data_IF_895603630581
#
_entry.id   IF_895603630581
#
_cell.length_a   1.000
_cell.length_b   1.000
_cell.length_c   1.000
_cell.angle_alpha   90.00
_cell.angle_beta   90.00
_cell.angle_gamma   90.00
#
_symmetry.space_group_name_H-M   'P 1'
#
loop_
_entity.id
_entity.type
_entity.pdbx_description
1 polymer ?
#
# COMPACT_ATOMS: atom_id res chain seq x y z
N UNK A 1 6.91 -21.10 12.55
CA UNK A 1 8.50 -21.11 12.53
C UNK A 1 9.35 -20.57 11.61
N UNK A 2 8.91 -19.85 11.27
CA UNK A 2 10.04 -19.19 10.07
C UNK A 2 10.57 -17.78 10.65
N UNK A 3 10.85 -17.64 11.65
CA UNK A 3 11.35 -16.24 12.39
C UNK A 3 13.07 -16.42 12.25
N UNK A 4 13.18 -17.47 13.17
CA UNK A 4 15.04 -17.17 12.58
C UNK A 4 16.10 -17.65 11.67
N UNK A 5 15.48 -18.25 10.83
CA UNK A 5 15.60 -18.36 9.12
C UNK A 5 16.27 -17.32 8.37
N UNK A 6 14.82 -16.05 8.74
CA UNK A 6 14.79 -14.88 8.16
C UNK A 6 15.61 -13.77 8.56
N UNK A 7 16.26 -13.83 10.00
CA UNK A 7 17.23 -13.15 10.58
C UNK A 7 18.65 -13.85 10.05
N UNK A 8 18.71 -14.89 10.07
CA UNK A 8 19.90 -16.03 9.88
C UNK A 8 20.35 -15.50 8.14
N UNK A 9 19.17 -15.24 7.23
CA UNK A 9 19.53 -14.84 6.09
C UNK A 9 20.23 -13.49 5.52
N UNK A 10 19.87 -12.46 6.37
CA UNK A 10 20.39 -11.27 6.28
C UNK A 10 21.65 -11.30 7.21
N UNK A 11 22.09 -12.14 7.70
CA UNK A 11 23.42 -11.96 8.85
C UNK A 11 24.84 -12.73 7.83
N UNK A 12 23.82 -13.50 7.22
CA UNK A 12 24.93 -14.50 6.05
C UNK A 12 25.43 -14.11 4.98
N UNK A 13 24.41 -13.36 4.19
CA UNK A 13 25.00 -12.61 2.93
C UNK A 13 25.95 -11.16 3.20
N UNK A 14 26.76 -11.15 2.70
CA UNK A 14 27.78 -10.64 2.45
C UNK A 14 27.24 -9.18 1.79
N UNK A 15 26.20 -8.86 2.02
CA UNK A 15 25.21 -7.86 1.18
C UNK A 15 26.35 -6.60 0.81
N UNK A 16 25.95 -5.65 -0.29
CA UNK A 16 26.58 -4.07 -0.94
C UNK A 16 25.90 -3.57 0.68
N UNK A 17 26.76 -2.29 1.06
CA UNK A 17 26.05 -1.61 1.63
C UNK A 17 24.67 -0.91 1.60
N UNK A 18 23.44 -1.32 1.40
CA UNK A 18 22.36 -1.03 0.98
C UNK A 18 22.19 0.85 1.23
N UNK A 19 21.59 1.20 0.37
CA UNK A 19 20.89 2.80 0.61
C UNK A 19 19.53 3.01 0.91
N UNK A 20 18.78 1.79 -0.05
CA UNK A 20 17.39 2.20 0.81
C UNK A 20 17.32 0.41 0.83
N UNK A 21 16.02 0.11 1.20
CA UNK A 21 15.78 -1.37 1.45
C UNK A 21 14.04 -1.04 1.39
N UNK A 22 13.24 -2.12 0.71
CA UNK A 22 12.12 -2.16 0.19
C UNK A 22 11.47 -3.43 1.26
N UNK A 23 10.47 -3.39 1.63
CA UNK A 23 9.95 -4.67 1.87
C UNK A 23 8.65 -4.54 2.05
N UNK A 24 8.00 -5.90 1.58
CA UNK A 24 6.34 -5.91 1.54
C UNK A 24 6.11 -7.68 1.32
N UNK A 25 5.85 -8.18 2.83
CA UNK A 25 5.82 -9.85 3.25
C UNK A 25 6.72 -10.15 3.34
N UNK A 26 7.43 -11.52 2.66
CA UNK A 26 8.16 -11.98 2.89
C UNK A 26 9.35 -11.83 1.63
N UNK A 27 9.25 -10.64 1.06
CA UNK A 27 10.22 -9.87 -0.23
C UNK A 27 10.47 -9.01 0.36
N UNK A 28 12.21 -8.73 -0.18
CA UNK A 28 12.87 -7.78 0.26
C UNK A 28 13.61 -7.24 -1.42
N UNK A 29 13.55 -6.08 -1.05
CA UNK A 29 14.60 -5.49 -2.68
C UNK A 29 15.51 -3.81 -1.62
N UNK A 30 16.84 -4.22 -2.16
CA UNK A 30 17.82 -3.46 -1.70
C UNK A 30 18.11 -2.63 -2.63
N UNK A 31 18.66 -1.49 -2.55
CA UNK A 31 19.04 -0.66 -3.72
C UNK A 31 20.82 -0.28 -3.12
N UNK A 32 21.41 -0.70 -3.97
CA UNK A 32 22.98 -0.26 -3.47
C UNK A 32 23.55 0.23 -4.93
N UNK A 33 24.90 0.52 -4.59
CA UNK A 33 25.65 1.37 -5.66
C UNK A 33 25.91 0.50 -6.70
N UNK A 34 25.37 -0.72 -6.75
CA UNK A 34 25.77 -1.88 -7.97
C UNK A 34 24.55 -2.29 -8.59
N UNK A 35 23.73 -1.86 -8.52
CA UNK A 35 22.46 -1.76 -8.70
C UNK A 35 20.95 -2.43 -7.53
N UNK A 36 20.01 -3.00 -8.13
CA UNK A 36 19.14 -3.58 -7.06
C UNK A 36 19.47 -5.16 -7.08
N UNK A 37 19.10 -5.37 -5.72
CA UNK A 37 19.08 -6.88 -5.23
C UNK A 37 17.93 -7.17 -4.66
N UNK A 38 16.97 -8.27 -4.82
CA UNK A 38 16.35 -8.65 -4.52
C UNK A 38 16.58 -10.22 -3.40
N UNK A 39 15.42 -10.44 -2.71
CA UNK A 39 15.66 -12.12 -1.53
C UNK A 39 14.10 -11.88 -0.75
N UNK A 40 13.91 -12.84 -0.79
CA UNK A 40 12.58 -13.55 -0.03
C UNK A 40 12.08 -14.42 -0.89
N UNK A 41 10.55 -14.42 -0.33
CA UNK A 41 9.18 -14.77 -1.29
C UNK A 41 9.78 -14.59 -2.70
N UNK A 42 9.45 -15.53 -3.89
CA UNK A 42 8.99 -14.57 -5.32
C UNK A 42 8.29 -16.00 -5.92
N UNK A 43 6.94 -16.09 -4.92
CA UNK A 43 6.00 -17.41 -5.26
C UNK A 43 5.50 -16.46 -6.85
N UNK A 44 4.91 -15.81 -7.17
CA UNK A 44 4.40 -15.37 -8.06
C UNK A 44 5.13 -14.42 -9.48
N UNK A 45 6.38 -14.50 -8.87
CA UNK A 45 7.15 -13.71 -9.52
C UNK A 45 7.62 -11.81 -9.58
N UNK A 46 7.22 -11.84 -7.79
CA UNK A 46 7.38 -10.13 -7.61
C UNK A 46 8.75 -9.84 -7.82
N UNK A 47 9.87 -10.57 -7.99
CA UNK A 47 11.37 -10.11 -8.04
C UNK A 47 11.85 -10.37 -9.85
N UNK A 48 11.00 -10.80 -10.66
CA UNK A 48 11.12 -10.73 -11.90
C UNK A 48 12.06 -11.99 -11.88
N UNK A 49 12.04 -12.79 -11.31
CA UNK A 49 13.06 -14.23 -11.38
C UNK A 49 12.44 -15.30 -12.21
N UNK A 50 12.72 -16.36 -12.93
CA UNK A 50 12.50 -17.14 -13.82
C UNK A 50 12.04 -18.65 -12.26
N UNK A 51 12.68 -18.93 -11.33
CA UNK A 51 11.79 -19.43 -10.36
C UNK A 51 11.23 -18.81 -9.62
N UNK A 52 9.74 -19.56 -9.07
CA UNK A 52 9.19 -19.43 -8.26
C UNK A 52 9.72 -20.09 -6.90
N UNK A 53 9.58 -19.67 -5.48
CA UNK A 53 10.24 -19.77 -4.41
C UNK A 53 10.76 -18.86 -3.77
N UNK A 54 11.76 -19.39 -2.40
CA UNK A 54 12.55 -18.34 -1.80
C UNK A 54 14.11 -18.27 -2.55
N UNK A 55 14.27 -16.91 -2.42
CA UNK A 55 15.28 -16.65 -3.68
C UNK A 55 16.63 -15.79 -2.75
N UNK A 56 17.34 -16.76 -2.59
CA UNK A 56 18.80 -16.11 -2.10
C UNK A 56 18.88 -14.44 -2.51
N UNK A 57 19.85 -13.63 -1.83
CA UNK A 57 20.30 -12.26 -2.29
C UNK A 57 20.52 -11.97 -3.16
N UNK A 58 20.27 -11.89 -4.44
CA UNK A 58 20.13 -12.64 -6.04
C UNK A 58 20.00 -10.69 -6.87
N UNK A 59 20.83 -10.21 -7.79
CA UNK A 59 20.82 -9.02 -8.52
C UNK A 59 19.83 -9.33 -9.34
N UNK A 60 18.82 -8.05 -9.33
CA UNK A 60 17.60 -8.03 -10.12
C UNK A 60 18.19 -7.45 -11.50
N UNK A 61 17.53 -8.56 -12.50
CA UNK A 61 17.83 -8.11 -14.15
C UNK A 61 16.75 -8.29 -14.92
N UNK A 62 16.93 -7.09 -15.89
CA UNK A 62 15.63 -6.47 -16.73
C UNK A 62 16.03 -7.12 -18.34
N UNK A 63 15.79 -8.96 -18.21
CA UNK A 63 15.97 -9.26 -19.57
C UNK A 63 14.98 -8.82 -20.77
N UNK A 64 13.61 -8.75 -20.13
CA UNK A 64 12.40 -8.56 -21.17
C UNK A 64 12.40 -6.96 -20.90
N UNK A 65 12.92 -6.58 -20.67
CA UNK A 65 12.88 -4.65 -20.78
C UNK A 65 14.09 -4.05 -21.27
N UNK A 66 14.45 -4.09 -23.01
CA UNK A 66 15.49 -4.12 -23.38
C UNK A 66 16.15 -2.79 -23.05
N UNK A 67 15.26 -2.08 -22.98
CA UNK A 67 15.69 -0.12 -22.98
C UNK A 67 15.95 0.07 -21.31
N UNK A 68 15.70 -0.80 -20.21
CA UNK A 68 16.34 -0.62 -19.30
C UNK A 68 17.63 -1.32 -19.10
N UNK A 69 17.52 -2.45 -20.05
CA UNK A 69 18.98 -3.35 -19.71
C UNK A 69 20.15 -2.20 -20.57
N UNK A 70 19.77 -1.38 -21.42
CA UNK A 70 20.62 -0.66 -22.10
C UNK A 70 20.65 0.48 -21.16
N UNK A 71 19.79 1.28 -20.82
CA UNK A 71 20.42 2.07 -19.37
C UNK A 71 21.33 1.39 -18.52
N UNK A 72 21.06 0.48 -17.58
CA UNK A 72 22.31 -0.25 -16.55
C UNK A 72 23.18 -0.77 -17.23
N UNK A 73 23.41 -0.93 -18.75
CA UNK A 73 24.92 -1.07 -19.05
C UNK A 73 25.52 0.09 -19.93
N UNK A 74 24.88 1.71 -20.10
CA UNK A 74 25.58 3.00 -19.88
C UNK A 74 25.97 3.27 -18.35
N UNK A 75 25.31 2.71 -17.50
CA UNK A 75 25.85 3.33 -15.87
C UNK A 75 27.00 2.54 -16.04
N UNK A 76 27.95 3.71 -15.09
CA UNK A 76 29.00 2.90 -14.31
C UNK A 76 28.48 2.05 -13.17
N UNK A 77 29.16 1.11 -13.20
CA UNK A 77 29.35 0.01 -11.53
C UNK A 77 28.89 0.82 -10.80
N UNK A 78 29.18 2.04 -10.10
CA UNK A 78 28.88 2.61 -9.00
C UNK A 78 27.82 3.88 -9.11
N UNK A 79 27.29 3.76 -10.50
CA UNK A 79 25.69 4.80 -10.45
C UNK A 79 24.63 3.82 -11.25
N UNK A 80 24.34 2.79 -10.53
CA UNK A 80 23.30 1.47 -11.52
C UNK A 80 22.22 1.34 -10.09
N UNK A 81 22.75 2.42 -9.41
CA UNK A 81 21.46 2.76 -8.54
C UNK A 81 20.19 3.78 -9.08
N UNK A 82 21.26 4.87 -9.71
CA UNK A 82 20.57 5.82 -10.45
C UNK A 82 19.41 5.19 -11.90
N UNK A 83 19.53 4.00 -12.13
CA UNK A 83 18.48 3.26 -12.95
C UNK A 83 17.15 3.43 -12.24
N UNK A 84 17.19 3.60 -11.05
CA UNK A 84 15.89 3.49 -10.31
C UNK A 84 15.22 5.39 -9.82
N UNK A 85 14.22 5.54 -10.38
CA UNK A 85 14.19 7.10 -9.48
C UNK A 85 13.02 7.05 -8.80
N UNK A 86 12.41 5.58 -8.85
CA UNK A 86 11.02 5.45 -7.62
C UNK A 86 10.89 3.30 -7.59
N UNK A 87 10.22 3.44 -6.26
CA UNK A 87 9.84 1.63 -6.01
C UNK A 87 9.18 1.45 -5.19
N UNK A 88 7.76 0.58 -5.72
CA UNK A 88 7.25 0.66 -4.86
C UNK A 88 6.93 -1.27 -4.68
N UNK A 89 6.72 -1.60 -3.63
CA UNK A 89 6.80 -3.19 -3.80
C UNK A 89 5.52 -3.93 -2.60
N UNK A 90 4.64 -4.28 -2.63
CA UNK A 90 3.51 -4.62 -2.00
C UNK A 90 3.02 -6.14 -2.11
N UNK A 91 2.15 -7.02 -1.52
CA UNK A 91 2.13 -8.48 -1.24
C UNK A 91 2.69 -9.44 -2.58
N UNK A 92 2.32 -8.96 -3.55
CA UNK A 92 2.88 -9.77 -4.53
C UNK A 92 3.24 -9.39 -5.98
N UNK A 93 3.63 -7.93 -5.86
CA UNK A 93 3.73 -6.77 -7.05
C UNK A 93 4.88 -6.23 -6.49
N UNK A 94 5.72 -5.79 -7.79
CA UNK A 94 6.49 -4.93 -7.60
C UNK A 94 7.09 -3.93 -8.95
N UNK A 95 7.10 -2.70 -8.68
CA UNK A 95 6.17 -2.09 -9.76
C UNK A 95 8.14 -0.87 -9.35
N UNK A 96 8.93 -0.90 -10.70
CA UNK A 96 9.70 -0.22 -10.71
C UNK A 96 10.25 1.35 -11.52
N UNK A 97 10.19 2.19 -11.22
CA UNK A 97 10.40 3.45 -11.70
C UNK A 97 12.09 3.77 -12.29
N UNK A 98 12.06 3.61 -13.78
CA UNK A 98 13.51 3.85 -14.46
C UNK A 98 13.24 5.00 -15.23
N UNK A 99 14.66 6.36 -15.23
CA UNK A 99 14.18 7.11 -16.37
C UNK A 99 13.86 7.10 -17.84
N UNK A 100 13.70 6.01 -18.15
CA UNK A 100 13.13 5.11 -19.45
C UNK A 100 12.01 4.21 -19.33
N UNK A 101 11.22 4.38 -18.50
CA UNK A 101 9.97 4.33 -17.89
C UNK A 101 9.35 3.03 -17.27
N UNK A 102 8.64 2.35 -16.81
CA UNK A 102 7.71 1.41 -15.89
C UNK A 102 8.45 -0.09 -15.94
N UNK A 103 9.19 -0.38 -14.71
CA UNK A 103 8.84 -1.93 -15.06
C UNK A 103 8.17 -2.69 -14.00
N UNK A 104 7.16 -3.84 -14.39
CA UNK A 104 6.90 -4.46 -13.11
C UNK A 104 6.75 -6.15 -13.17
N UNK A 105 6.65 -6.29 -11.95
CA UNK A 105 6.84 -7.78 -11.70
C UNK A 105 5.54 -8.88 -12.01
N UNK A 106 6.06 -9.74 -12.10
CA UNK A 106 5.01 -10.93 -12.64
C UNK A 106 3.42 -10.69 -12.48
N UNK A 107 2.74 -10.61 -11.10
CA UNK A 107 1.68 -10.57 -10.68
C UNK A 107 0.79 -9.19 -10.90
N UNK A 108 1.39 -8.51 -10.99
CA UNK A 108 1.19 -7.12 -11.49
C UNK A 108 0.56 -7.10 -13.14
N UNK A 109 0.55 -8.08 -13.57
CA UNK A 109 0.41 -8.31 -15.36
C UNK A 109 -1.19 -8.10 -15.28
N UNK A 110 -2.29 -8.94 -14.51
CA UNK A 110 -3.41 -8.83 -14.36
C UNK A 110 -4.24 -7.27 -14.25
N UNK A 111 -3.13 -6.48 -13.96
CA UNK A 111 -3.94 -5.22 -13.65
C UNK A 111 -3.00 -4.01 -14.90
N UNK A 112 -1.97 -4.07 -15.10
CA UNK A 112 -1.36 -3.30 -15.83
C UNK A 112 -0.99 -3.32 -17.43
N UNK A 113 -1.06 -4.19 -17.72
CA UNK A 113 -1.35 -4.59 -19.24
C UNK A 113 -0.94 -6.36 -19.43
N UNK A 114 -1.53 -6.69 -21.05
CA UNK A 114 -1.66 -8.01 -21.43
C UNK A 114 0.35 -8.44 -21.44
N UNK A 115 0.60 -9.62 -20.68
CA UNK A 115 1.91 -10.37 -20.44
C UNK A 115 1.57 -11.49 -21.17
N UNK A 116 2.34 -12.38 -22.17
CA UNK A 116 2.12 -13.11 -22.49
C UNK A 116 2.45 -14.03 -21.17
N UNK A 117 1.68 -15.50 -20.89
CA UNK A 117 1.36 -16.41 -19.53
C UNK A 117 3.30 -16.50 -19.11
N UNK A 118 4.18 -17.12 -21.00
CA UNK A 118 5.60 -17.44 -20.43
C UNK A 118 6.16 -16.15 -19.73
N UNK A 119 6.24 -14.89 -19.86
CA UNK A 119 6.99 -14.01 -19.20
C UNK A 119 6.51 -13.45 -17.82
N UNK A 120 5.73 -13.82 -17.48
CA UNK A 120 5.16 -13.84 -16.05
C UNK A 120 5.94 -13.13 -14.73
N UNK A 121 6.71 -14.31 -14.90
CA UNK A 121 7.86 -14.14 -13.91
C UNK A 121 9.26 -13.23 -13.68
N UNK A 122 8.58 -12.65 -15.13
CA UNK A 122 9.96 -11.65 -15.33
C UNK A 122 9.18 -10.24 -15.21
N UNK A 123 10.60 -9.25 -14.90
CA UNK A 123 10.15 -8.13 -14.99
C UNK A 123 9.88 -7.57 -16.70
N UNK A 124 8.79 -6.57 -16.94
CA UNK A 124 8.03 -6.27 -18.33
C UNK A 124 7.67 -4.88 -18.16
N UNK A 125 7.80 -3.84 -19.62
CA UNK A 125 7.46 -2.93 -19.89
C UNK A 125 6.47 -2.89 -19.56
N UNK A 126 5.71 -1.43 -18.42
CA UNK A 126 4.60 -1.35 -18.36
C UNK A 126 4.09 -0.17 -19.51
N UNK A 127 2.77 -0.25 -20.36
CA UNK A 127 2.50 0.78 -20.80
C UNK A 127 1.65 1.53 -20.17
N UNK A 128 2.39 3.23 -20.60
CA UNK A 128 1.40 4.34 -19.73
C UNK A 128 0.77 5.20 -21.09
N UNK A 129 -0.16 6.05 -21.49
CA UNK A 129 -0.32 6.70 -21.73
C UNK A 129 0.58 7.67 -22.86
N UNK A 130 0.32 8.05 -23.61
CA UNK A 130 1.15 8.76 -24.79
C UNK A 130 1.66 10.30 -24.01
N UNK A 131 2.98 10.68 -24.26
CA UNK A 131 3.16 11.74 -23.35
C UNK A 131 3.33 11.33 -21.96
N UNK A 132 2.88 10.47 -20.88
CA UNK A 132 2.94 10.11 -19.30
C UNK A 132 4.29 10.22 -19.28
N UNK A 133 5.02 10.51 -18.52
CA UNK A 133 6.16 10.43 -18.07
C UNK A 133 6.57 10.19 -16.49
N UNK A 134 5.84 9.43 -15.79
CA UNK A 134 5.91 9.24 -14.32
C UNK A 134 7.19 9.49 -13.71
N UNK A 135 6.73 10.15 -12.61
CA UNK A 135 7.69 10.43 -11.52
C UNK A 135 7.57 9.53 -10.45
N UNK A 136 6.46 9.59 -9.96
CA UNK A 136 6.34 8.81 -8.48
C UNK A 136 4.95 7.68 -9.05
N UNK A 137 5.15 6.97 -8.04
CA UNK A 137 4.39 5.38 -8.25
C UNK A 137 4.04 5.22 -6.86
N UNK A 138 2.42 5.14 -6.88
CA UNK A 138 1.65 4.39 -5.64
C UNK A 138 1.00 3.35 -6.16
N UNK A 139 0.90 2.53 -4.85
CA UNK A 139 0.24 1.24 -4.98
C UNK A 139 -0.19 0.40 -3.75
N UNK A 140 -1.30 -0.06 -3.88
CA UNK A 140 -1.88 -1.22 -2.64
C UNK A 140 -1.60 -2.57 -2.69
N UNK A 141 -2.22 -2.93 -1.65
CA UNK A 141 -2.11 -4.67 -1.33
C UNK A 141 -2.79 -5.58 -2.11
N UNK A 142 -3.65 -4.64 -2.28
CA UNK A 142 -4.87 -5.80 -3.37
C UNK A 142 -4.86 -5.16 -4.78
N UNK A 143 -4.18 -5.13 -5.87
CA UNK A 143 -4.27 -4.47 -7.06
C UNK A 143 -4.74 -3.13 -7.71
N UNK A 144 -4.32 -2.15 -7.06
CA UNK A 144 -4.56 -0.71 -7.07
C UNK A 144 -3.42 0.05 -7.67
N UNK A 145 -2.85 0.50 -8.74
CA UNK A 145 -1.38 1.23 -9.01
C UNK A 145 -2.06 2.97 -9.51
N UNK A 146 -1.13 3.88 -8.77
CA UNK A 146 -1.52 5.11 -9.05
C UNK A 146 -0.31 5.49 -9.97
N UNK A 147 0.29 6.09 -11.08
CA UNK A 147 0.99 6.77 -11.73
C UNK A 147 0.71 8.32 -11.20
N UNK A 148 1.84 8.98 -11.12
CA UNK A 148 1.77 10.35 -11.24
C UNK A 148 2.73 10.92 -11.54
N UNK A 149 2.50 12.38 -12.52
CA UNK A 149 3.00 13.11 -13.57
C UNK A 149 3.48 14.54 -13.13
N UNK A 150 3.59 15.20 -12.48
CA UNK A 150 3.19 16.49 -11.77
C UNK A 150 2.03 16.30 -11.21
N UNK A 151 1.11 17.34 -11.38
CA UNK A 151 -0.49 16.99 -11.29
C UNK A 151 -1.70 16.12 -11.72
N UNK A 152 -1.21 16.06 -12.88
CA UNK A 152 -1.77 14.29 -14.04
C UNK A 152 -1.68 13.32 -13.16
N UNK A 153 -2.62 12.34 -12.55
CA UNK A 153 -2.29 10.86 -12.07
C UNK A 153 -3.24 10.00 -13.09
N UNK A 154 -3.13 8.72 -12.86
CA UNK A 154 -3.39 7.88 -14.28
C UNK A 154 -3.62 6.49 -12.85
N UNK A 155 -4.95 5.81 -12.78
CA UNK A 155 -5.03 5.18 -11.90
C UNK A 155 -4.99 3.26 -12.72
N UNK A 156 -4.59 2.31 -12.61
CA UNK A 156 -5.54 0.93 -12.96
C UNK A 156 -5.59 -0.04 -12.14
N UNK A 157 -5.79 -1.27 -12.10
CA UNK A 157 -6.03 -2.43 -11.36
C UNK A 157 -7.69 -3.16 -11.14
N UNK A 158 -7.87 -3.52 -9.70
CA UNK A 158 -9.20 -4.19 -9.48
C UNK A 158 -10.16 -3.08 -9.40
N UNK A 159 -10.97 -3.27 -9.89
CA UNK A 159 -12.21 -1.89 -9.84
C UNK A 159 -13.60 -3.06 -9.83
N UNK A 160 -14.24 -4.23 -9.36
CA UNK A 160 -15.25 -5.03 -9.44
C UNK A 160 -16.16 -4.39 -8.53
N UNK A 161 -15.45 -3.68 -7.47
CA UNK A 161 -16.54 -3.18 -6.54
C UNK A 161 -16.42 -1.19 -6.83
N UNK A 162 -15.73 -1.12 -7.74
CA UNK A 162 -15.34 0.91 -8.05
C UNK A 162 -14.71 1.15 -6.98
N UNK A 163 -13.66 0.76 -6.61
CA UNK A 163 -12.45 0.78 -5.76
C UNK A 163 -11.58 1.91 -6.08
N UNK A 164 -11.95 2.10 -7.16
CA UNK A 164 -11.10 3.22 -8.40
C UNK A 164 -11.70 4.49 -8.05
N UNK A 165 -12.86 3.98 -8.02
CA UNK A 165 -13.93 6.09 -8.02
C UNK A 165 -13.75 6.40 -9.63
N UNK A 166 -13.36 5.54 -10.40
CA UNK A 166 -13.88 5.94 -11.99
C UNK A 166 -15.19 6.13 -12.34
N UNK A 167 -16.55 5.85 -11.55
CA UNK A 167 -17.59 5.89 -12.00
C UNK A 167 -18.48 4.41 -12.54
N UNK A 168 -17.78 3.51 -12.33
CA UNK A 168 -18.03 2.21 -13.23
C UNK A 168 -16.98 1.48 -12.57
N UNK A 169 -17.34 -0.07 -12.83
CA UNK A 169 -16.82 -1.94 -11.96
C UNK A 169 -15.96 -1.98 -12.74
N UNK A 170 -16.28 -1.91 -14.55
CA UNK A 170 -14.96 -2.58 -15.06
C UNK A 170 -13.48 -2.28 -14.00
N UNK A 171 -12.93 -3.21 -14.44
CA UNK A 171 -11.75 -3.82 -14.29
C UNK A 171 -11.08 -2.93 -14.94
N UNK A 172 -9.53 -2.25 -14.53
CA UNK A 172 -8.73 -1.49 -15.38
C UNK A 172 -7.24 -2.14 -15.74
N UNK A 173 -7.39 -2.92 -16.76
CA UNK A 173 -5.78 -3.38 -17.35
C UNK A 173 -4.89 -2.64 -18.21
N UNK A 174 -6.00 -0.98 -18.17
CA UNK A 174 -4.45 -0.03 -18.62
C UNK A 174 -4.57 0.76 -17.59
N UNK A 175 -4.07 2.12 -17.76
CA UNK A 175 -3.95 3.15 -17.09
C UNK A 175 -5.53 4.28 -17.54
N UNK A 176 -5.77 4.61 -16.89
CA UNK A 176 -7.17 5.69 -17.07
C UNK A 176 -6.88 6.99 -16.25
N UNK A 177 -7.14 8.27 -16.54
CA UNK A 177 -7.20 9.40 -15.83
C UNK A 177 -7.58 9.65 -14.75
N UNK A 178 -7.13 10.11 -13.23
CA UNK A 178 -8.07 9.89 -12.45
C UNK A 178 -9.01 11.35 -12.50
N UNK A 179 -10.02 11.38 -12.04
CA UNK A 179 -10.86 12.46 -11.85
C UNK A 179 -10.24 13.73 -11.12
N UNK A 180 -9.65 13.02 -9.76
CA UNK A 180 -9.15 13.74 -8.95
C UNK A 180 -7.60 13.49 -8.07
N UNK A 181 -6.82 14.25 -7.42
CA UNK A 181 -5.61 14.24 -6.87
C UNK A 181 -5.43 13.11 -5.79
N UNK A 182 -4.38 12.60 -6.09
CA UNK A 182 -4.27 11.41 -4.94
C UNK A 182 -3.15 11.94 -4.02
N UNK A 183 -2.84 11.87 -2.94
CA UNK A 183 -1.51 12.10 -1.77
C UNK A 183 -1.23 10.76 -1.60
N UNK A 184 -2.04 9.76 -1.33
CA UNK A 184 -1.94 8.21 -0.54
C UNK A 184 -3.20 7.54 -0.65
N UNK A 185 -3.08 6.15 -0.81
CA UNK A 185 -3.98 5.08 -1.11
C UNK A 185 -3.69 4.49 0.44
N UNK A 186 -5.25 4.40 1.18
CA UNK A 186 -5.39 3.69 1.84
C UNK A 186 -6.52 2.42 1.80
N UNK A 187 -5.83 1.39 1.37
CA UNK A 187 -5.98 0.10 0.93
C UNK A 187 -7.28 -0.80 1.61
N UNK A 188 -8.03 -1.50 0.95
CA UNK A 188 -9.24 -2.66 1.53
C UNK A 188 -9.13 -3.67 0.98
N UNK A 189 -9.47 -4.69 1.08
CA UNK A 189 -10.03 -5.98 0.18
C UNK A 189 -11.60 -5.40 -0.86
N UNK A 190 -12.09 -4.60 -0.74
CA UNK A 190 -13.66 -4.48 -1.46
C UNK A 190 -13.61 -2.65 -1.81
N UNK A 191 -12.48 -2.06 -0.85
CA UNK A 191 -12.60 -0.57 -1.81
C UNK A 191 -10.86 0.15 -0.95
N UNK A 192 -11.09 1.50 -1.67
CA UNK A 192 -9.93 2.56 -1.22
C UNK A 192 -10.47 3.43 -0.68
N UNK A 193 -9.72 4.12 0.57
CA UNK A 193 -9.79 5.76 0.91
C UNK A 193 -8.65 6.15 0.55
N UNK A 194 -8.90 7.33 -0.58
CA UNK A 194 -7.15 7.97 -1.24
C UNK A 194 -7.71 9.57 -0.35
N UNK A 195 -6.35 9.66 0.18
CA UNK A 195 -6.11 11.06 0.58
C UNK A 195 -5.79 11.75 -0.22
N UNK A 196 -6.55 12.99 -1.16
CA UNK A 196 -6.67 14.29 -1.85
C UNK A 196 -7.03 15.50 -1.06
N UNK A 197 -5.96 16.28 -1.34
CA UNK A 197 -5.72 17.63 -0.34
C UNK A 197 -6.65 17.92 0.61
N UNK A 198 -6.00 17.33 1.45
CA UNK A 198 -6.29 17.40 2.87
C UNK A 198 -8.05 16.52 2.98
N UNK A 199 -8.41 16.14 2.00
CA UNK A 199 -10.20 14.69 1.99
C UNK A 199 -9.72 13.72 1.55
N UNK A 200 -10.17 12.58 2.71
CA UNK A 200 -10.69 11.27 2.45
C UNK A 200 -11.51 10.93 1.65
N UNK A 201 -11.27 11.00 0.61
CA UNK A 201 -11.90 10.26 -0.34
C UNK A 201 -12.60 9.05 -0.35
N UNK A 202 -13.83 7.96 -0.09
CA UNK A 202 -14.38 6.88 -0.13
C UNK A 202 -14.72 6.33 -1.82
N UNK A 203 -14.21 5.19 -2.30
CA UNK A 203 -14.56 4.63 -3.34
C UNK A 203 -14.28 2.88 -3.31
N UNK A 204 -15.46 2.49 -3.79
CA UNK A 204 -15.84 0.94 -3.33
C UNK A 204 -16.89 0.33 -2.57
N UNK A 205 -16.96 -0.71 -2.75
CA UNK A 205 -17.87 -1.04 -1.60
C UNK A 205 -17.76 -0.62 -0.13
N UNK A 206 -19.13 -0.73 0.54
CA UNK A 206 -19.35 0.18 1.73
C UNK A 206 -19.12 -0.87 3.15
N UNK A 207 -18.25 -0.86 4.07
CA UNK A 207 -18.01 -1.52 4.96
C UNK A 207 -19.11 -1.20 6.06
N UNK A 208 -19.87 -2.45 6.67
CA UNK A 208 -20.37 -2.15 8.05
C UNK A 208 -19.99 -1.02 8.65
N UNK A 209 -18.74 -0.92 8.97
CA UNK A 209 -17.98 0.33 9.97
C UNK A 209 -18.33 1.58 9.20
N UNK A 210 -18.23 2.06 8.21
CA UNK A 210 -18.36 3.26 7.05
C UNK A 210 -19.99 3.66 7.33
N UNK A 211 -20.98 2.32 6.75
CA UNK A 211 -22.34 2.13 6.92
C UNK A 211 -22.81 2.95 8.60
N UNK A 212 -22.68 2.39 9.12
CA UNK A 212 -22.64 2.77 10.41
C UNK A 212 -22.40 4.34 11.36
N UNK A 213 -21.45 4.34 10.47
CA UNK A 213 -20.79 6.33 11.28
C UNK A 213 -21.31 7.32 10.73
N UNK A 214 -21.99 7.08 9.40
CA UNK A 214 -22.62 8.34 9.15
C UNK A 214 -21.91 9.05 8.34
N UNK A 215 -20.70 8.47 8.34
CA UNK A 215 -19.26 9.44 6.92
C UNK A 215 -19.74 9.62 5.67
N UNK A 216 -20.40 8.51 4.94
CA UNK A 216 -20.79 8.44 3.71
C UNK A 216 -22.28 8.38 3.61
N UNK A 217 -23.23 9.68 3.40
CA UNK A 217 -24.48 9.85 3.26
C UNK A 217 -25.41 9.36 2.24
N UNK A 218 -25.74 8.16 2.72
CA UNK A 218 -26.84 7.89 1.80
C UNK A 218 -26.35 6.49 0.71
N UNK A 219 -25.64 5.70 1.60
CA UNK A 219 -25.36 4.59 1.46
C UNK A 219 -25.34 3.64 2.12
N UNK A 220 -25.81 2.54 2.14
CA UNK A 220 -25.89 1.40 3.28
C UNK A 220 -24.92 0.35 2.99
N UNK A 221 -24.69 -0.52 3.80
CA UNK A 221 -23.66 -1.36 3.78
C UNK A 221 -23.72 -2.20 2.93
N UNK A 222 -22.92 -2.84 2.08
CA UNK A 222 -23.04 -3.55 0.43
C UNK A 222 -22.98 -2.62 -0.22
N UNK A 223 -23.47 -1.20 -0.20
CA UNK A 223 -23.29 -0.45 -1.62
C UNK A 223 -22.80 -0.30 -2.02
N UNK A 224 -22.44 0.07 -3.22
CA UNK A 224 -21.27 0.54 -4.00
C UNK A 224 -21.02 2.17 -3.99
N UNK A 225 -20.22 2.59 -4.27
CA UNK A 225 -19.40 3.86 -4.29
C UNK A 225 -18.44 4.28 -5.33
N UNK A 226 -19.19 4.13 -6.65
CA UNK A 226 -18.27 3.58 -7.77
C UNK A 226 -17.49 5.01 -7.73
N UNK A 227 -18.07 6.11 -7.32
CA UNK A 227 -17.23 7.69 -7.43
C UNK A 227 -16.52 8.01 -6.37
N UNK A 228 -15.77 8.56 -6.80
CA UNK A 228 -14.77 8.76 -5.08
C UNK A 228 -15.43 9.71 -4.64
N UNK A 229 -16.07 9.51 -2.77
CA UNK A 229 -16.53 10.46 -2.48
C UNK A 229 -16.47 11.09 -1.00
N UNK A 230 -16.51 11.84 -0.71
CA UNK A 230 -15.89 13.09 0.70
C UNK A 230 -16.36 12.14 1.74
N UNK A 231 -15.48 11.40 2.34
CA UNK A 231 -15.49 11.22 4.04
C UNK A 231 -16.44 12.44 5.16
N UNK A 232 -17.28 12.39 5.61
CA UNK A 232 -17.86 13.31 5.99
C UNK A 232 -17.35 13.37 7.66
N UNK A 233 -16.08 14.06 8.18
CA UNK A 233 -15.90 14.62 9.65
C UNK A 233 -16.63 15.41 10.43
N UNK A 234 -17.03 14.98 11.18
CA UNK A 234 -17.49 16.09 12.02
C UNK A 234 -16.66 17.44 12.82
N UNK A 235 -15.46 16.20 13.18
CA UNK A 235 -14.09 16.96 13.95
C UNK A 235 -12.82 16.94 13.22
N UNK A 236 -11.63 17.38 13.12
CA UNK A 236 -10.60 17.52 12.66
C UNK A 236 -9.92 15.89 12.93
N UNK A 237 -9.88 15.59 11.45
CA UNK A 237 -9.13 13.94 12.20
C UNK A 237 -7.62 14.04 11.64
N UNK A 238 -6.69 13.37 12.17
CA UNK A 238 -4.80 13.51 12.45
C UNK A 238 -4.66 11.91 12.36
N UNK A 239 -5.56 11.16 12.53
CA UNK A 239 -4.99 9.86 11.67
C UNK A 239 -6.27 8.79 11.04
N UNK A 240 -5.96 8.07 10.37
CA UNK A 240 -6.84 7.33 9.76
C UNK A 240 -6.10 5.71 9.58
N UNK A 241 -7.15 4.90 9.54
CA UNK A 241 -6.78 3.43 9.53
C UNK A 241 -8.35 2.69 8.66
N UNK A 242 -7.84 2.03 8.18
CA UNK A 242 -8.91 0.73 7.58
C UNK A 242 -8.06 -0.62 7.35
N UNK A 243 -8.81 -1.55 8.11
CA UNK A 243 -8.36 -2.89 7.47
C UNK A 243 -9.26 -4.10 8.31
N UNK A 244 -10.52 -4.36 7.63
CA UNK A 244 -11.44 -4.78 8.76
C UNK A 244 -12.26 -3.91 9.30
N UNK A 245 -11.22 -3.48 10.23
CA UNK A 245 -12.22 -1.98 11.27
C UNK A 245 -11.87 -0.69 10.47
N UNK A 246 -12.42 0.12 10.95
CA UNK A 246 -12.50 1.56 10.50
C UNK A 246 -11.69 2.16 11.49
N UNK A 247 -10.72 2.67 11.88
CA UNK A 247 -9.90 3.80 13.08
C UNK A 247 -9.74 4.98 12.71
N UNK A 248 -10.46 6.05 13.04
CA UNK A 248 -10.00 7.72 12.59
C UNK A 248 -9.64 7.94 14.45
N UNK A 249 -8.76 8.75 14.43
CA UNK A 249 -8.22 9.44 15.41
C UNK A 249 -8.46 10.79 14.94
N UNK A 250 -9.51 11.91 16.25
CA UNK A 250 -9.26 13.58 16.22
C UNK A 250 -8.83 14.04 17.40
N UNK A 251 -9.06 15.19 18.14
CA UNK A 251 -8.25 15.93 18.68
C UNK A 251 -9.25 15.51 20.20
N UNK A 252 -8.66 14.20 20.68
CA UNK A 252 -8.90 14.02 22.13
C UNK A 252 -9.71 12.80 21.94
N UNK A 253 -9.97 12.39 20.77
CA UNK A 253 -11.14 10.56 20.21
C UNK A 253 -10.39 10.44 19.33
N UNK A 254 -10.58 9.21 19.63
CA UNK A 254 -10.39 7.82 18.49
C UNK A 254 -11.21 7.13 18.65
N UNK A 255 -12.26 7.02 17.50
CA UNK A 255 -13.59 6.19 16.92
C UNK A 255 -12.92 5.07 16.34
N UNK A 256 -13.61 3.68 16.93
CA UNK A 256 -12.95 2.62 16.12
C UNK A 256 -14.45 2.17 15.69
N UNK A 257 -14.86 1.41 15.01
CA UNK A 257 -15.96 0.61 14.10
C UNK A 257 -15.44 -0.86 13.42
N UNK A 258 -15.93 -1.73 14.55
CA UNK A 258 -15.48 -2.74 13.91
C UNK A 258 -17.04 -3.62 13.50
N UNK A 259 -16.99 -4.69 12.82
CA UNK A 259 -17.73 -5.65 12.40
C UNK A 259 -18.76 -5.76 12.88
N UNK A 260 -18.76 -5.62 14.59
CA UNK A 260 -19.84 -6.00 15.06
C UNK A 260 -20.36 -4.92 16.17
N UNK A 261 -19.51 -3.70 16.61
CA UNK A 261 -20.05 -2.67 17.38
C UNK A 261 -18.72 -1.80 17.42
N UNK A 262 -19.59 -0.22 17.72
CA UNK A 262 -19.00 1.01 17.58
C UNK A 262 -18.31 1.11 18.92
N UNK A 263 -16.99 2.00 19.08
CA UNK A 263 -16.29 2.40 20.02
C UNK A 263 -15.99 3.67 20.41
N UNK A 264 -16.63 4.64 21.39
CA UNK A 264 -15.38 5.62 21.06
C UNK A 264 -14.67 5.63 22.63
N UNK A 265 -13.30 6.44 22.46
CA UNK A 265 -12.55 6.12 23.68
C UNK A 265 -11.66 7.38 24.23
N UNK A 266 -11.86 8.25 25.29
CA UNK A 266 -11.19 9.38 24.97
C UNK A 266 -9.94 9.07 25.35
N UNK A 267 -8.71 9.79 24.14
CA UNK A 267 -7.01 9.60 24.50
C UNK A 267 -7.11 10.55 23.96
N UNK A 268 -5.59 10.93 24.47
CA UNK A 268 -4.54 12.31 23.62
C UNK A 268 -3.93 10.88 22.86
N UNK A 269 -3.91 10.71 21.68
CA UNK A 269 -2.55 9.63 20.65
C UNK A 269 -1.56 10.69 20.96
N UNK A 270 -0.15 10.59 21.31
CA UNK A 270 0.56 11.07 20.25
C UNK A 270 1.07 10.06 19.22
N UNK A 271 0.50 10.13 18.31
CA UNK A 271 0.49 8.96 17.46
C UNK A 271 2.19 8.81 16.77
N UNK A 272 2.36 7.47 17.33
CA UNK A 272 3.78 6.90 16.53
C UNK A 272 3.11 5.20 16.27
N UNK A 273 3.28 5.19 14.85
CA UNK A 273 2.93 3.74 14.35
C UNK A 273 2.53 2.76 15.02
N UNK A 274 1.40 2.35 14.88
CA UNK A 274 0.96 1.18 15.37
C UNK A 274 1.56 -0.30 14.94
N UNK A 275 0.69 -1.44 15.36
CA UNK A 275 1.29 -2.88 14.81
C UNK A 275 0.37 -3.85 15.75
N UNK A 276 -0.10 -4.82 14.73
CA UNK A 276 -1.04 -5.74 15.75
C UNK A 276 -0.43 -7.39 15.55
N UNK A 277 -1.37 -8.18 16.48
CA UNK A 277 -1.01 -9.59 16.68
C UNK A 277 -2.42 -10.47 17.29
N UNK A 278 -2.59 -11.45 16.13
CA UNK A 278 -3.61 -12.48 16.31
C UNK A 278 -4.42 -12.46 18.03
N UNK A 279 -5.83 -12.22 17.82
CA UNK A 279 -6.64 -12.56 18.25
C UNK A 279 -6.93 -11.17 19.40
N UNK A 280 -6.22 -9.73 19.48
CA UNK A 280 -6.72 -8.94 20.27
C UNK A 280 -5.76 -7.56 20.13
N UNK A 281 -6.30 -6.30 20.25
CA UNK A 281 -5.81 -5.42 19.99
C UNK A 281 -4.72 -4.84 20.14
N UNK A 282 -3.88 -4.53 19.54
CA UNK A 282 -2.63 -3.97 20.14
C UNK A 282 -2.12 -2.52 19.32
N UNK A 283 -1.79 -1.29 19.97
CA UNK A 283 -1.82 -0.13 19.85
C UNK A 283 -0.44 0.85 20.46
N UNK A 284 0.73 1.04 20.11
CA UNK A 284 1.74 1.81 20.60
C UNK A 284 1.27 3.22 21.10
N UNK A 285 1.21 3.80 22.18
CA UNK A 285 1.28 5.03 23.04
C UNK A 285 2.75 5.15 23.62
N UNK A 286 3.59 6.58 23.54
CA UNK A 286 4.85 6.77 24.03
C UNK A 286 5.62 5.82 23.58
N UNK A 287 6.07 4.77 22.84
CA UNK A 287 6.85 3.80 23.10
C UNK A 287 6.71 2.68 23.77
N UNK A 288 5.26 2.19 24.53
CA UNK A 288 5.10 1.62 25.14
C UNK A 288 3.75 0.74 24.43
N UNK A 289 3.58 -0.63 24.18
CA UNK A 289 2.70 -1.66 23.50
C UNK A 289 1.35 -1.66 24.25
N UNK A 290 0.45 -1.66 23.96
CA UNK A 290 -0.97 -2.05 24.32
C UNK A 290 -1.99 -3.08 24.37
N UNK A 291 -2.13 -4.22 24.59
CA UNK A 291 -2.93 -5.23 23.78
C UNK A 291 -4.36 -4.79 24.79
N UNK A 292 -5.68 -4.65 23.48
CA UNK A 292 -6.73 -5.00 24.29
C UNK A 292 -7.24 -6.30 24.61
N UNK A 293 -7.51 -6.59 25.60
CA UNK A 293 -7.73 -8.22 25.96
C UNK A 293 -9.40 -8.12 26.31
N UNK A 294 -9.90 -7.29 26.24
CA UNK A 294 -11.44 -7.11 26.52
C UNK A 294 -12.22 -6.20 26.74
N UNK A 295 -13.42 -6.16 26.58
CA UNK A 295 -14.21 -5.02 26.43
C UNK A 295 -15.56 -5.23 27.91
N UNK A 296 -15.68 -4.25 28.55
CA UNK A 296 -16.59 -4.67 29.41
C UNK A 296 -17.48 -3.25 30.09
N UNK A 297 -18.65 -3.15 29.84
CA UNK A 297 -19.15 -2.24 29.99
C UNK A 297 -18.67 -0.75 29.01
N UNK A 298 -18.92 -1.09 28.05
CA UNK A 298 -17.69 -0.02 27.23
C UNK A 298 -16.67 0.37 27.21
N UNK A 299 -15.94 0.06 28.11
CA UNK A 299 -14.37 0.68 28.72
C UNK A 299 -13.45 -0.87 28.06
N UNK A 300 -12.17 -0.58 27.27
CA UNK A 300 -11.48 -1.43 26.69
C UNK A 300 -10.59 -1.66 27.62
N UNK A 301 -10.47 -3.13 28.39
CA UNK A 301 -9.37 -3.56 28.99
C UNK A 301 -8.47 -3.20 28.24
N UNK A 302 -7.11 -2.85 28.56
CA UNK A 302 -5.45 -2.91 28.17
C UNK A 302 -4.92 -3.18 28.74
N UNK A 303 -3.81 -3.92 28.57
CA UNK A 303 -2.51 -4.71 29.18
C UNK A 303 -1.13 -4.56 27.98
N UNK A 304 -0.10 -4.15 29.02
CA UNK A 304 0.75 -3.52 28.40
C UNK A 304 1.71 -4.86 28.16
N UNK A 305 1.99 -5.41 26.61
CA UNK A 305 2.41 -6.19 26.07
C UNK A 305 3.90 -5.83 25.48
N UNK A 306 4.80 -7.05 25.39
CA UNK A 306 6.34 -6.85 24.68
C UNK A 306 6.19 -6.97 22.97
N UNK A 307 6.95 -6.30 22.57
CA UNK A 307 7.03 -5.68 21.07
C UNK A 307 6.28 -6.68 20.08
N UNK A 308 5.23 -6.89 19.38
CA UNK A 308 4.45 -8.11 18.74
C UNK A 308 5.13 -8.10 16.74
N UNK A 309 4.97 -9.52 16.27
CA UNK A 309 5.78 -9.08 14.82
C UNK A 309 4.78 -9.17 13.95
N UNK A 310 3.62 -8.32 13.80
CA UNK A 310 3.20 -7.96 12.61
C UNK A 310 2.30 -6.50 12.73
N UNK A 311 2.66 -5.77 11.51
CA UNK A 311 2.78 -3.98 11.37
C UNK A 311 1.44 -3.51 10.85
N UNK A 312 1.07 -2.24 11.40
CA UNK A 312 0.21 -1.87 10.32
C UNK A 312 -0.34 -0.17 11.00
N UNK A 313 0.28 0.78 10.04
CA UNK A 313 0.86 1.78 10.52
C UNK A 313 -0.57 3.05 10.11
N UNK A 314 -0.73 3.14 11.33
CA UNK A 314 -2.12 4.71 11.18
C UNK A 314 -1.30 5.42 10.63
N UNK A 315 -2.02 6.10 9.41
CA UNK A 315 -1.90 7.04 8.44
C UNK A 315 -2.05 8.09 9.00
N UNK A 316 -1.15 9.00 9.78
CA UNK A 316 -1.05 10.63 9.74
C UNK A 316 -2.19 10.82 8.51
N UNK A 317 -3.17 11.77 8.94
CA UNK A 317 -4.06 12.52 7.78
C UNK A 317 -4.32 13.93 8.84
N UNK A 318 -4.39 15.13 8.27
CA UNK A 318 -4.99 16.23 8.62
C UNK A 318 -5.82 17.11 7.62
N UNK A 319 -7.32 16.33 8.10
CA UNK A 319 -8.45 16.55 7.04
C UNK A 319 -9.08 17.41 7.66
N UNK A 320 -9.70 18.59 7.36
CA UNK A 320 -10.58 19.56 8.09
C UNK A 320 -11.74 19.22 8.63
N UNK A 321 -12.63 19.81 9.21
CA UNK A 321 -14.44 19.39 9.87
C UNK A 321 -15.01 19.54 8.15
N UNK A 322 -15.81 18.55 8.15
CA UNK A 322 -17.13 19.05 6.69
C UNK A 322 -18.06 20.14 7.14
N UNK A 323 -17.95 21.24 6.49
CA UNK A 323 -18.61 22.62 6.75
C UNK A 323 -20.20 22.20 7.03
N UNK A 324 -20.48 22.27 8.50
CA UNK A 324 -21.76 22.20 8.85
C UNK A 324 -22.71 23.17 7.62
N UNK A 325 -23.50 22.24 6.96
CA UNK A 325 -25.21 23.64 6.41
C UNK A 325 -25.92 23.58 6.94
#
# INVERSE_FOLDING_TARGET
>A
MLDTDYHAALTRARMPRALEVYSAWFTLIARTPKGLWGWGACYNGELGFQSSGFVDPTRLTFPACPKVAELEASLPPWEKHRMVTDLSMERWQTFILTPVGIVAGADSTWYVGPVEEENRHLFHTVAVPAGFVPDHIMQDLYDTVILSMGDRQVISGDNRYGRLGLGHENEMTGFEELPFRVDRIIPDFSFNVFLSDRQLLFAGEVPRPIAQSGLLSGYSEGDKCLTATPLRFRERVKGFFCDYDLIWVTEGQTHMYSRDKHYSVPFEATIFGGRWVSGSWAFSITGQWFEVTGVADGVAEMVECEAPTLHYEIIPVDVDPWPEQ
#
